data_IF_889597639086
#
_entry.id   IF_889597639086
#
_cell.length_a   1.000
_cell.length_b   1.000
_cell.length_c   1.000
_cell.angle_alpha   90.00
_cell.angle_beta   90.00
_cell.angle_gamma   90.00
#
_symmetry.space_group_name_H-M   'P 1'
#
loop_
_entity.id
_entity.type
_entity.pdbx_description
1 polymer ?
#
# COMPACT_ATOMS: atom_id res chain seq x y z
N UNK A 1 25.51 7.02 0.38
CA UNK A 1 25.08 8.30 0.58
C UNK A 1 24.08 8.65 1.70
N UNK A 2 24.29 9.40 2.63
CA UNK A 2 23.58 9.55 4.04
C UNK A 2 22.87 10.79 3.67
N UNK A 3 21.43 10.78 3.86
CA UNK A 3 20.37 11.04 3.14
C UNK A 3 20.01 12.49 3.78
N UNK A 4 21.14 13.07 4.75
CA UNK A 4 21.04 14.39 5.82
C UNK A 4 21.86 14.86 6.10
N UNK A 5 22.53 15.61 6.25
CA UNK A 5 23.38 16.39 7.33
C UNK A 5 23.08 16.10 9.13
N UNK A 6 24.18 15.91 9.15
CA UNK A 6 24.27 15.68 10.95
C UNK A 6 23.70 16.51 12.04
N UNK A 7 24.23 17.86 11.24
CA UNK A 7 24.12 19.31 12.05
C UNK A 7 23.23 19.87 12.04
N UNK A 8 22.21 19.32 11.60
CA UNK A 8 20.72 20.35 11.27
C UNK A 8 19.41 18.65 11.20
N UNK A 9 18.25 19.52 11.67
CA UNK A 9 17.28 18.92 11.73
C UNK A 9 15.96 19.88 11.33
N UNK A 10 14.95 19.48 10.85
CA UNK A 10 13.97 19.99 10.37
C UNK A 10 12.55 19.69 11.27
N UNK A 11 12.31 20.61 12.34
CA UNK A 11 11.71 20.20 13.49
C UNK A 11 9.48 20.82 12.58
N UNK A 12 9.28 19.28 12.41
CA UNK A 12 7.92 20.07 11.84
C UNK A 12 7.04 20.47 12.85
N UNK A 13 5.81 20.87 12.23
CA UNK A 13 4.72 21.13 12.78
C UNK A 13 3.53 19.91 13.29
N UNK A 14 2.89 19.97 14.32
CA UNK A 14 1.78 18.97 14.56
C UNK A 14 0.94 18.96 13.52
N UNK A 15 0.87 17.32 12.61
CA UNK A 15 0.17 17.06 11.67
C UNK A 15 -1.23 17.38 11.34
N UNK A 16 -2.05 17.91 10.50
CA UNK A 16 -3.42 17.75 10.71
C UNK A 16 -3.90 16.63 10.80
N UNK A 17 -4.84 16.51 11.11
CA UNK A 17 -5.52 14.98 11.30
C UNK A 17 -6.95 14.94 10.80
N UNK A 18 -7.60 14.29 9.99
CA UNK A 18 -8.98 14.16 9.71
C UNK A 18 -10.04 13.04 9.68
N UNK A 19 -11.23 13.05 9.85
CA UNK A 19 -11.76 11.75 10.16
C UNK A 19 -12.65 11.53 8.50
N UNK A 20 -12.25 10.73 7.70
CA UNK A 20 -12.92 9.51 6.85
C UNK A 20 -13.33 8.02 6.96
N UNK A 21 -13.98 7.50 6.05
CA UNK A 21 -14.76 6.55 6.27
C UNK A 21 -13.47 4.97 5.20
N UNK A 22 -13.41 4.17 5.83
CA UNK A 22 -13.03 2.94 4.97
C UNK A 22 -13.76 1.87 3.95
N UNK A 23 -13.62 2.93 3.08
CA UNK A 23 -14.53 2.02 1.81
C UNK A 23 -14.30 0.48 1.59
N UNK A 24 -13.23 0.53 0.86
CA UNK A 24 -12.71 -1.30 0.49
C UNK A 24 -11.25 -0.68 1.32
N UNK A 25 -10.67 -2.03 1.80
CA UNK A 25 -9.42 -2.93 1.68
C UNK A 25 -8.75 -3.41 0.31
N UNK A 26 -8.00 -3.42 -0.58
CA UNK A 26 -7.56 -3.44 -1.52
C UNK A 26 -6.05 -4.33 -1.54
N UNK A 27 -4.99 -5.61 -2.24
CA UNK A 27 -4.19 -6.06 -2.03
C UNK A 27 -3.90 -5.90 -3.01
N UNK A 28 -2.29 -5.07 -2.87
CA UNK A 28 -1.32 -4.53 -4.05
C UNK A 28 -0.38 -5.62 -3.77
N UNK A 29 0.16 -6.65 -5.12
CA UNK A 29 0.96 -7.03 -5.23
C UNK A 29 2.78 -6.53 -5.62
N UNK A 30 3.50 -6.45 -4.97
CA UNK A 30 4.93 -5.96 -5.29
C UNK A 30 5.76 -6.16 -6.20
N UNK A 31 6.60 -5.96 -6.66
CA UNK A 31 7.65 -6.47 -7.19
C UNK A 31 8.12 -7.78 -6.74
N UNK A 32 8.47 -7.91 -5.45
CA UNK A 32 9.16 -9.04 -4.69
C UNK A 32 8.01 -10.25 -4.21
N UNK A 33 7.06 -9.95 -4.57
CA UNK A 33 5.79 -10.67 -4.38
C UNK A 33 4.93 -10.48 -2.90
N UNK A 34 5.91 -9.11 -2.61
CA UNK A 34 4.95 -8.46 -1.44
C UNK A 34 3.77 -8.24 -1.00
N UNK A 35 2.74 -8.97 -0.37
CA UNK A 35 1.21 -8.36 -0.72
C UNK A 35 0.71 -7.62 0.54
N UNK A 36 0.63 -6.12 -0.32
CA UNK A 36 0.68 -4.88 0.71
C UNK A 36 -1.07 -4.41 0.78
N UNK A 37 -1.85 -4.88 2.18
CA UNK A 37 -2.82 -4.41 2.14
C UNK A 37 -2.91 -2.62 2.18
N UNK A 38 -3.84 -2.07 1.35
CA UNK A 38 -4.57 -0.47 1.12
C UNK A 38 -5.70 -0.56 0.76
N UNK A 39 -5.85 0.92 2.19
CA UNK A 39 -7.42 0.87 2.05
C UNK A 39 -7.73 2.17 1.27
N UNK A 40 -9.03 2.00 0.52
CA UNK A 40 -9.60 3.16 -0.18
C UNK A 40 -10.37 3.92 1.07
N UNK A 41 -10.37 4.97 0.94
CA UNK A 41 -11.12 6.19 1.85
C UNK A 41 -12.09 6.63 0.89
N UNK A 42 -13.13 7.09 1.69
CA UNK A 42 -14.29 7.90 1.25
C UNK A 42 -12.54 9.88 1.14
N UNK A 43 -12.86 10.38 -0.23
CA UNK A 43 -11.81 11.19 -0.60
C UNK A 43 -12.20 12.75 0.53
N UNK A 44 -11.49 12.91 1.07
CA UNK A 44 -11.28 14.13 2.27
C UNK A 44 -9.60 14.83 2.49
N UNK A 45 -9.83 15.89 2.70
CA UNK A 45 -8.52 17.06 2.05
C UNK A 45 -8.16 16.79 3.50
N UNK A 46 -6.74 17.21 3.31
CA UNK A 46 -6.02 16.92 4.48
C UNK A 46 -4.45 17.56 4.44
N UNK A 47 -4.01 18.94 5.60
CA UNK A 47 -3.01 19.16 4.55
C UNK A 47 -2.82 19.77 3.05
N UNK A 48 -3.31 20.12 2.65
CA UNK A 48 -3.29 20.56 0.85
C UNK A 48 -3.76 19.65 0.40
N UNK A 49 -4.01 18.49 0.45
CA UNK A 49 -4.30 17.72 -0.25
C UNK A 49 -5.37 16.73 -0.30
N UNK A 50 -6.17 16.25 -1.25
CA UNK A 50 -7.15 15.36 -1.16
C UNK A 50 -6.44 13.84 -1.21
N UNK A 51 -7.14 13.15 0.20
CA UNK A 51 -6.43 11.83 0.23
C UNK A 51 -7.52 10.72 0.20
N UNK A 52 -7.28 10.02 -0.68
CA UNK A 52 -8.50 9.15 -1.19
C UNK A 52 -7.56 7.67 -0.91
N UNK A 53 -6.12 7.03 -0.87
CA UNK A 53 -6.02 5.79 -0.21
C UNK A 53 -4.89 6.31 0.79
N UNK A 54 -4.63 5.01 1.75
CA UNK A 54 -3.48 4.88 2.63
C UNK A 54 -3.35 3.31 2.93
N UNK A 55 -1.89 3.85 2.51
CA UNK A 55 -1.34 1.55 2.58
C UNK A 55 -1.00 1.67 4.60
N UNK A 56 -1.89 0.20 4.68
CA UNK A 56 -2.17 -0.11 5.68
C UNK A 56 -0.41 -0.82 6.59
N UNK A 57 0.42 -0.87 5.89
CA UNK A 57 1.79 -1.69 5.71
C UNK A 57 1.93 -3.22 5.43
N UNK A 58 1.03 -3.53 6.63
CA UNK A 58 0.78 -5.23 6.18
C UNK A 58 0.00 -5.87 7.14
N UNK A 59 0.31 -6.77 7.75
CA UNK A 59 -1.60 -7.55 7.76
C UNK A 59 -1.22 -7.40 9.63
N UNK A 60 -0.20 -7.67 9.96
CA UNK A 60 -0.16 -7.17 11.03
C UNK A 60 -0.73 -5.96 11.75
N UNK A 61 -0.35 -5.13 10.95
CA UNK A 61 -0.62 -3.78 11.34
C UNK A 61 -2.39 -3.30 11.13
N UNK A 62 -2.49 -4.20 10.38
CA UNK A 62 -4.27 -4.00 10.24
C UNK A 62 -4.77 -4.54 11.24
N UNK A 63 -4.05 -6.15 11.58
CA UNK A 63 -4.51 -6.70 12.74
C UNK A 63 -4.40 -5.67 14.35
N UNK A 64 -3.38 -5.11 14.47
CA UNK A 64 -2.96 -4.33 15.42
C UNK A 64 -3.95 -3.30 15.44
N UNK A 65 -4.48 -2.58 14.86
CA UNK A 65 -5.16 -1.26 15.08
C UNK A 65 -6.75 -1.53 14.22
N UNK A 66 -7.00 -2.88 14.19
CA UNK A 66 -8.46 -3.37 14.36
C UNK A 66 -8.81 -2.78 12.89
N UNK A 67 -8.71 -2.46 11.92
CA UNK A 67 -9.21 -2.29 10.85
C UNK A 67 -10.43 -2.71 10.13
N UNK A 68 -11.39 -2.40 10.08
CA UNK A 68 -12.08 -2.91 8.95
C UNK A 68 -12.90 -2.19 8.06
N UNK A 69 -13.35 -2.69 6.93
CA UNK A 69 -14.55 -2.33 6.09
C UNK A 69 -15.18 -1.41 6.37
N UNK A 70 -15.78 -0.43 5.87
CA UNK A 70 -17.04 0.49 6.75
C UNK A 70 -16.33 1.67 8.44
N UNK A 71 -14.96 0.95 8.74
CA UNK A 71 -14.97 2.43 10.10
C UNK A 71 -14.41 3.30 9.69
N UNK A 72 -15.29 4.27 10.37
CA UNK A 72 -14.34 5.73 10.29
C UNK A 72 -13.05 5.80 11.23
N UNK A 73 -12.26 6.42 10.43
CA UNK A 73 -11.02 6.52 10.89
C UNK A 73 -10.20 7.57 10.82
N UNK A 74 -9.38 7.89 11.41
CA UNK A 74 -8.04 9.19 11.98
C UNK A 74 -6.87 9.12 10.65
N UNK A 75 -6.91 9.76 9.92
CA UNK A 75 -5.77 10.08 8.99
C UNK A 75 -5.30 11.47 9.12
N UNK A 76 -3.86 11.12 8.51
CA UNK A 76 -2.86 12.46 8.93
C UNK A 76 -1.85 12.06 8.00
N UNK A 77 -1.14 13.41 7.49
CA UNK A 77 -0.23 13.43 6.68
C UNK A 77 1.32 13.15 7.22
N UNK A 78 2.36 12.09 7.60
CA UNK A 78 2.90 12.01 7.97
C UNK A 78 4.26 13.36 7.18
N UNK A 79 4.58 14.06 8.01
CA UNK A 79 5.80 14.85 7.89
C UNK A 79 4.95 15.92 6.95
N UNK A 80 4.22 16.30 6.28
CA UNK A 80 3.22 16.74 5.01
C UNK A 80 3.51 16.38 4.44
N UNK A 81 3.82 14.93 3.38
CA UNK A 81 4.22 14.54 2.09
C UNK A 81 2.88 12.77 2.74
N UNK A 82 3.43 12.19 3.33
CA UNK A 82 2.74 10.46 2.66
C UNK A 82 1.09 10.52 4.02
N UNK A 83 0.39 10.17 3.45
CA UNK A 83 -0.66 9.83 3.86
C UNK A 83 -0.99 8.12 5.11
N UNK A 84 -1.08 8.32 6.29
CA UNK A 84 -1.45 7.62 7.17
C UNK A 84 -2.48 7.16 7.74
N UNK A 85 -2.67 6.12 8.45
CA UNK A 85 -4.23 5.85 9.22
C UNK A 85 -3.26 5.81 10.75
N UNK A 86 -3.63 7.01 11.42
CA UNK A 86 -3.71 6.42 12.82
C UNK A 86 -4.58 5.86 13.81
N UNK A 87 -5.44 6.22 13.74
CA UNK A 87 -6.53 4.56 14.60
C UNK A 87 -7.87 4.67 14.09
N UNK A 88 -8.42 4.03 14.30
CA UNK A 88 -9.96 3.22 14.40
C UNK A 88 -10.61 4.38 14.99
N UNK A 89 -12.24 4.56 14.80
CA UNK A 89 -12.59 5.05 16.14
C UNK A 89 -13.86 4.00 16.62
N UNK A 90 -13.55 2.79 17.16
CA UNK A 90 -14.78 1.96 17.38
C UNK A 90 -16.36 2.02 17.81
N UNK A 91 -16.23 3.25 18.21
CA UNK A 91 -17.72 3.72 18.79
C UNK A 91 -18.40 4.29 17.62
N UNK A 92 -17.82 4.49 16.26
CA UNK A 92 -18.57 4.29 15.08
C UNK A 92 -18.34 3.80 14.05
N UNK A 93 -18.20 2.61 14.92
CA UNK A 93 -17.77 1.05 13.35
C UNK A 93 -19.42 0.53 13.47
N UNK A 94 -19.35 0.84 12.01
CA UNK A 94 -21.24 0.17 11.83
C UNK A 94 -21.24 -1.56 12.36
N UNK A 95 -22.92 -1.98 12.86
CA UNK A 95 -23.05 -2.99 12.99
C UNK A 95 -22.84 -3.83 11.94
N UNK A 96 -21.77 -4.85 11.71
CA UNK A 96 -21.46 -6.47 11.19
C UNK A 96 -20.24 -6.22 10.00
N UNK A 97 -19.12 -4.75 10.50
CA UNK A 97 -18.13 -4.81 10.24
C UNK A 97 -17.18 -6.18 10.71
N UNK A 98 -16.96 -6.83 9.40
CA UNK A 98 -15.98 -8.09 9.39
C UNK A 98 -14.48 -7.53 10.17
N UNK A 99 -13.56 -8.25 10.54
CA UNK A 99 -12.19 -8.52 10.36
C UNK A 99 -11.45 -9.01 9.22
N UNK A 100 -11.06 -8.10 8.76
CA UNK A 100 -9.97 -8.14 7.25
C UNK A 100 -9.26 -9.71 7.66
N UNK A 101 -9.51 -10.50 6.39
CA UNK A 101 -8.19 -11.98 6.40
C UNK A 101 -7.50 -11.47 5.42
N UNK A 102 -6.16 -11.97 5.74
CA UNK A 102 -5.53 -12.31 4.50
C UNK A 102 -5.78 -12.55 3.65
N UNK A 103 -5.78 -12.12 1.93
CA UNK A 103 -5.88 -13.55 1.32
C UNK A 103 -4.60 -14.89 0.94
N UNK A 104 -5.02 -15.61 1.12
CA UNK A 104 -4.69 -17.30 1.06
C UNK A 104 -3.95 -17.23 -0.48
N UNK A 105 -4.69 -16.85 -1.55
CA UNK A 105 -4.55 -16.92 -2.89
C UNK A 105 -4.11 -15.58 -3.16
N UNK A 106 -3.14 -15.12 -4.07
CA UNK A 106 -2.48 -13.89 -5.10
C UNK A 106 -3.95 -13.51 -5.49
N UNK A 107 -4.44 -11.65 -5.56
CA UNK A 107 -5.18 -11.30 -6.35
C UNK A 107 -5.14 -11.20 -7.70
N UNK A 108 -3.77 -11.75 -8.36
CA UNK A 108 -3.65 -11.10 -9.29
C UNK A 108 -2.99 -12.89 -10.49
N UNK A 109 -2.28 -13.60 -9.45
CA UNK A 109 -2.09 -14.76 -10.40
C UNK A 109 -2.63 -15.87 -9.64
N UNK A 110 -3.52 -16.06 -8.64
CA UNK A 110 -4.13 -17.26 -8.10
C UNK A 110 -3.03 -18.09 -7.11
N UNK A 111 -1.74 -17.66 -7.28
CA UNK A 111 -0.87 -18.94 -6.51
C UNK A 111 -1.08 -18.20 -5.13
N UNK A 112 0.05 -19.55 -4.11
CA UNK A 112 -0.44 -19.06 -2.91
C UNK A 112 -0.03 -17.69 -2.42
N UNK A 113 -0.64 -17.24 -0.89
CA UNK A 113 0.27 -16.28 -0.37
C UNK A 113 0.83 -16.85 0.74
N UNK A 114 1.85 -17.26 1.00
CA UNK A 114 2.86 -17.45 2.24
C UNK A 114 3.41 -16.35 3.47
N UNK A 115 2.99 -16.61 4.40
CA UNK A 115 3.78 -15.63 5.14
C UNK A 115 4.96 -16.20 6.28
N UNK A 116 5.85 -16.42 5.71
CA UNK A 116 7.01 -16.86 6.70
C UNK A 116 7.02 -16.48 7.62
N UNK A 117 7.39 -17.85 8.41
CA UNK A 117 7.17 -17.85 10.64
C UNK A 117 8.79 -16.50 10.66
N UNK A 118 8.08 -15.75 11.49
CA UNK A 118 8.92 -14.13 11.84
C UNK A 118 8.93 -13.40 10.85
N UNK A 119 8.78 -13.38 10.14
CA UNK A 119 8.06 -12.20 9.04
C UNK A 119 6.82 -11.72 9.07
N UNK A 120 7.42 -10.61 8.99
CA UNK A 120 5.63 -9.12 9.10
C UNK A 120 4.91 -9.72 7.32
N UNK A 121 5.45 -9.74 6.59
CA UNK A 121 5.10 -9.16 4.97
C UNK A 121 4.82 -11.34 4.30
N UNK A 122 3.48 -10.48 3.98
CA UNK A 122 3.10 -11.82 3.21
C UNK A 122 3.32 -11.81 1.91
N UNK A 123 3.64 -13.10 1.12
CA UNK A 123 4.40 -13.09 -0.36
C UNK A 123 3.65 -13.64 -1.16
N UNK A 124 3.58 -13.40 -2.16
CA UNK A 124 2.44 -13.81 -3.27
C UNK A 124 3.86 -15.30 -4.17
N UNK A 125 3.52 -16.08 -4.34
CA UNK A 125 5.01 -17.56 -4.11
C UNK A 125 5.20 -17.67 -5.67
N UNK A 126 3.89 -16.91 -7.12
CA UNK A 126 3.94 -17.22 -8.10
C UNK A 126 5.10 -16.51 -9.08
N UNK A 127 6.46 -16.13 -8.20
CA UNK A 127 7.22 -15.25 -8.78
C UNK A 127 7.09 -14.83 -10.11
N UNK A 128 7.75 -14.86 -11.57
CA UNK A 128 7.75 -14.61 -12.58
C UNK A 128 6.26 -15.17 -13.45
N UNK A 129 5.80 -16.35 -12.49
CA UNK A 129 4.16 -16.86 -13.62
C UNK A 129 3.14 -15.71 -13.01
N UNK A 130 3.50 -14.45 -11.98
CA UNK A 130 2.51 -13.51 -11.44
C UNK A 130 2.73 -12.14 -12.58
N UNK A 131 1.28 -11.67 -13.05
CA UNK A 131 1.54 -10.35 -13.94
C UNK A 131 2.50 -9.40 -13.13
N UNK A 132 1.61 -9.43 -11.89
CA UNK A 132 1.74 -8.06 -10.96
C UNK A 132 3.21 -8.45 -10.80
N UNK A 133 4.00 -9.26 -10.79
CA UNK A 133 5.78 -9.33 -10.01
C UNK A 133 6.29 -8.78 -11.53
N UNK A 134 5.66 -9.13 -12.51
CA UNK A 134 6.46 -9.24 -13.76
C UNK A 134 6.45 -7.74 -14.06
N UNK A 135 5.15 -6.72 -13.87
CA UNK A 135 5.20 -5.32 -13.70
C UNK A 135 5.69 -4.74 -13.24
N UNK A 136 5.75 -4.49 -12.16
CA UNK A 136 6.72 -4.43 -11.07
C UNK A 136 8.01 -4.64 -11.35
N UNK A 137 8.74 -5.91 -11.72
CA UNK A 137 9.96 -5.89 -12.14
C UNK A 137 10.87 -4.78 -13.06
N UNK A 138 9.45 -4.84 -14.30
CA UNK A 138 9.70 -4.23 -15.47
C UNK A 138 9.85 -3.22 -15.24
N UNK A 139 8.85 -2.38 -13.99
CA UNK A 139 8.95 -1.00 -13.53
C UNK A 139 10.11 -0.37 -13.09
N UNK A 140 10.85 -1.32 -11.86
CA UNK A 140 11.73 -0.96 -11.45
C UNK A 140 13.04 -0.85 -12.34
N UNK A 141 13.03 -1.92 -13.14
CA UNK A 141 14.24 -2.23 -14.12
C UNK A 141 14.56 -1.03 -14.69
N UNK A 142 13.48 -0.48 -15.14
CA UNK A 142 13.16 0.80 -16.14
C UNK A 142 13.45 2.20 -15.67
N UNK A 143 13.45 2.34 -14.14
CA UNK A 143 13.31 3.38 -13.00
C UNK A 143 14.81 4.28 -13.09
N UNK A 144 14.49 5.69 -12.86
CA UNK A 144 15.41 6.41 -12.63
C UNK A 144 16.92 5.75 -12.40
N UNK A 145 17.15 5.22 -10.45
CA UNK A 145 17.69 4.55 -9.99
C UNK A 145 18.56 3.31 -10.66
N UNK A 146 17.64 3.00 -11.51
CA UNK A 146 18.41 1.70 -11.96
C UNK A 146 18.94 1.96 -13.76
N UNK A 147 17.97 1.27 -14.21
CA UNK A 147 18.50 1.59 -16.08
C UNK A 147 18.18 2.81 -16.96
N UNK A 148 17.32 3.91 -15.89
CA UNK A 148 17.00 4.84 -16.70
C UNK A 148 16.13 5.18 -18.16
N UNK A 149 15.61 4.14 -18.24
CA UNK A 149 14.91 3.91 -19.66
C UNK A 149 13.44 4.99 -19.23
N UNK A 150 13.70 5.80 -20.03
CA UNK A 150 12.44 6.84 -20.27
C UNK A 150 11.48 6.59 -21.16
N UNK A 151 10.59 6.75 -21.10
CA UNK A 151 9.27 6.12 -21.66
C UNK A 151 8.75 4.91 -21.22
N UNK A 152 9.23 4.06 -20.72
CA UNK A 152 8.96 2.87 -20.57
C UNK A 152 7.85 2.87 -18.64
N UNK A 153 6.52 3.88 -19.68
CA UNK A 153 5.89 3.55 -18.11
C UNK A 153 4.81 2.96 -17.81
N UNK A 154 3.84 2.61 -16.66
CA UNK A 154 2.74 1.73 -16.22
C UNK A 154 2.32 1.34 -17.22
N UNK A 155 1.52 2.47 -18.10
CA UNK A 155 0.78 1.97 -19.51
C UNK A 155 1.36 0.72 -20.16
N UNK A 156 2.47 1.30 -20.72
CA UNK A 156 3.15 0.35 -21.75
C UNK A 156 3.66 -1.11 -21.25
N UNK A 157 4.24 -0.93 -19.86
CA UNK A 157 4.48 -1.96 -19.44
C UNK A 157 3.20 -3.20 -19.04
N UNK A 158 2.11 -2.68 -18.71
CA UNK A 158 1.01 -3.15 -18.23
C UNK A 158 0.59 -3.87 -20.11
N UNK A 159 0.41 -3.28 -20.89
CA UNK A 159 0.34 -3.77 -22.13
C UNK A 159 1.33 -4.64 -22.50
N UNK A 160 2.67 -4.88 -22.55
CA UNK A 160 3.82 -5.89 -23.42
C UNK A 160 3.25 -6.81 -22.41
N UNK A 161 2.94 -7.00 -21.26
CA UNK A 161 2.93 -8.04 -20.38
C UNK A 161 1.37 -8.91 -20.49
N UNK A 162 0.61 -7.93 -20.75
CA UNK A 162 -0.65 -8.12 -20.96
C UNK A 162 -1.04 -8.89 -22.38
N UNK A 163 0.10 -8.40 -23.36
CA UNK A 163 -0.14 -9.21 -24.75
C UNK A 163 0.66 -10.35 -24.79
N UNK A 164 1.83 -10.60 -23.98
CA UNK A 164 2.91 -11.54 -23.72
C UNK A 164 3.73 -11.36 -24.82
N UNK A 165 3.91 -9.76 -24.86
CA UNK A 165 5.57 -9.81 -25.55
C UNK A 165 6.84 -10.17 -24.58
N UNK A 166 6.45 -9.96 -23.27
CA UNK A 166 7.04 -10.15 -21.69
C UNK A 166 6.44 -10.56 -20.78
#
# INVERSE_FOLDING_TARGET
IARAPRWALARKFPAEEALTRVEAIEWQVGRTGAVTPVARLTPKFVGGVTVSNVTLHNFDEVRRKDVRVGDTVVIRRAGDVIPELVRVLPERRPQGAQPVQRPERCPVCGSQVLKPEGEAVARCTGGFSCAAQRQEAIRHFASRPAMEIEGLGEKLIAQLVGGGAV
#
